data_IF_709213857398
#
_entry.id   IF_709213857398
#
_cell.length_a   1.000
_cell.length_b   1.000
_cell.length_c   1.000
_cell.angle_alpha   90.00
_cell.angle_beta   90.00
_cell.angle_gamma   90.00
#
_symmetry.space_group_name_H-M   'P 1'
#
loop_
_entity.id
_entity.type
_entity.pdbx_description
1 polymer ?
#
# COMPACT_ATOMS: atom_id res chain seq x y z
N UNK A 1 -86.49 -44.23 -32.54
CA UNK A 1 -86.25 -43.16 -31.79
C UNK A 1 -85.40 -42.45 -32.64
N UNK A 2 -85.28 -41.36 -33.27
CA UNK A 2 -85.60 -39.70 -32.78
C UNK A 2 -83.90 -39.18 -32.35
N UNK A 3 -83.46 -38.91 -33.73
CA UNK A 3 -83.46 -37.47 -34.21
C UNK A 3 -82.02 -37.02 -33.82
N UNK A 4 -81.57 -35.88 -34.82
CA UNK A 4 -81.64 -35.04 -34.84
C UNK A 4 -80.29 -33.75 -34.24
N UNK A 5 -79.24 -33.05 -34.62
CA UNK A 5 -79.35 -32.19 -35.59
C UNK A 5 -77.80 -31.43 -34.53
N UNK A 6 -76.97 -31.36 -36.15
CA UNK A 6 -76.90 -29.59 -35.98
C UNK A 6 -75.92 -29.13 -35.32
N UNK A 7 -75.12 -28.57 -35.43
CA UNK A 7 -74.85 -26.85 -36.43
C UNK A 7 -73.29 -26.99 -37.30
N UNK A 8 -73.06 -26.54 -38.59
CA UNK A 8 -72.18 -25.69 -38.85
C UNK A 8 -71.82 -24.80 -38.90
N UNK A 9 -71.51 -24.06 -37.90
CA UNK A 9 -70.43 -22.51 -37.49
C UNK A 9 -69.00 -22.37 -38.44
N UNK A 10 -70.02 -21.79 -39.82
CA UNK A 10 -68.72 -21.25 -40.39
C UNK A 10 -68.07 -20.02 -39.99
N UNK A 11 -66.77 -20.46 -39.56
CA UNK A 11 -66.42 -18.56 -39.36
C UNK A 11 -65.56 -18.05 -40.59
N UNK A 12 -66.44 -17.23 -39.87
CA UNK A 12 -66.57 -15.70 -41.45
C UNK A 12 -64.96 -15.01 -41.22
N UNK A 13 -64.03 -15.30 -41.39
CA UNK A 13 -62.26 -14.62 -41.61
C UNK A 13 -62.83 -12.80 -42.28
N UNK A 14 -63.37 -11.82 -41.33
CA UNK A 14 -63.40 -11.17 -41.54
C UNK A 14 -61.73 -10.24 -41.32
N UNK A 15 -61.54 -9.61 -42.69
CA UNK A 15 -60.13 -8.59 -42.89
C UNK A 15 -60.00 -8.04 -41.64
N UNK A 16 -59.03 -8.24 -40.79
CA UNK A 16 -58.76 -7.43 -40.05
C UNK A 16 -57.75 -6.04 -40.78
N UNK A 17 -58.75 -4.44 -39.88
CA UNK A 17 -58.12 -3.55 -40.14
C UNK A 17 -56.72 -3.01 -40.62
N UNK A 18 -56.15 -2.55 -41.68
CA UNK A 18 -54.92 -2.14 -41.51
C UNK A 18 -54.46 -1.10 -41.44
N UNK A 19 -54.54 -0.75 -39.78
CA UNK A 19 -54.10 0.18 -38.98
C UNK A 19 -52.38 0.67 -38.79
N UNK A 20 -51.90 -0.37 -39.44
CA UNK A 20 -50.02 -0.80 -39.18
C UNK A 20 -49.52 0.42 -39.84
N UNK A 21 -50.14 1.66 -40.30
CA UNK A 21 -49.30 1.80 -41.11
C UNK A 21 -48.60 3.66 -40.36
N UNK A 22 -49.15 4.12 -39.65
CA UNK A 22 -48.58 5.49 -38.70
C UNK A 22 -47.88 4.56 -37.38
N UNK A 23 -48.44 3.57 -36.94
CA UNK A 23 -47.59 3.59 -35.70
C UNK A 23 -46.28 3.15 -36.29
N UNK A 24 -45.70 2.44 -37.24
CA UNK A 24 -44.43 2.18 -37.61
C UNK A 24 -43.78 3.59 -38.03
N UNK A 25 -44.47 4.65 -38.14
CA UNK A 25 -43.63 5.88 -38.59
C UNK A 25 -42.79 6.89 -37.46
N UNK A 26 -44.25 6.34 -36.38
CA UNK A 26 -43.92 6.95 -35.11
C UNK A 26 -42.70 6.22 -34.34
N UNK A 27 -42.66 5.23 -34.33
CA UNK A 27 -41.36 4.57 -34.35
C UNK A 27 -39.98 4.74 -34.63
N UNK A 28 -40.00 4.91 -36.28
CA UNK A 28 -38.99 5.20 -36.61
C UNK A 28 -38.44 6.68 -36.58
N UNK A 29 -39.33 7.70 -36.02
CA UNK A 29 -38.84 9.17 -35.75
C UNK A 29 -38.23 8.83 -34.43
N UNK A 30 -38.66 7.68 -33.07
CA UNK A 30 -37.78 7.77 -31.68
C UNK A 30 -36.81 6.67 -31.95
N UNK A 31 -36.58 5.97 -32.62
CA UNK A 31 -35.34 5.16 -32.96
C UNK A 31 -34.11 6.07 -33.50
N UNK A 32 -34.44 7.23 -34.55
CA UNK A 32 -33.60 8.03 -34.90
C UNK A 32 -33.15 8.54 -34.15
N UNK A 33 -33.88 9.54 -32.86
CA UNK A 33 -33.56 10.47 -31.83
C UNK A 33 -32.83 9.76 -31.29
N UNK A 34 -33.30 8.65 -30.64
CA UNK A 34 -32.53 8.10 -29.32
C UNK A 34 -30.78 7.23 -30.35
N UNK A 35 -31.02 7.09 -31.30
CA UNK A 35 -29.18 6.28 -31.97
C UNK A 35 -28.66 8.04 -32.21
N UNK A 36 -28.93 9.21 -32.10
CA UNK A 36 -28.47 10.45 -32.18
C UNK A 36 -27.95 10.62 -31.23
N UNK A 37 -29.01 10.53 -30.12
CA UNK A 37 -28.34 10.85 -28.56
C UNK A 37 -26.97 10.04 -28.54
N UNK A 38 -27.03 8.67 -28.84
CA UNK A 38 -26.19 7.83 -28.45
C UNK A 38 -24.70 8.12 -28.96
N UNK A 39 -24.95 8.23 -30.20
CA UNK A 39 -24.03 9.24 -31.21
C UNK A 39 -23.13 10.26 -30.49
N UNK A 40 -23.82 11.20 -29.92
CA UNK A 40 -23.02 12.38 -29.28
C UNK A 40 -23.27 11.60 -27.94
N UNK A 41 -23.54 10.89 -27.12
CA UNK A 41 -22.96 10.84 -25.86
C UNK A 41 -21.70 10.09 -26.03
N UNK A 42 -21.64 8.92 -27.18
CA UNK A 42 -20.59 8.30 -27.24
C UNK A 42 -19.08 9.08 -28.15
N UNK A 43 -19.49 10.68 -28.51
CA UNK A 43 -18.40 11.53 -28.81
C UNK A 43 -17.94 11.71 -27.65
N UNK A 44 -18.87 12.13 -26.75
CA UNK A 44 -18.43 13.35 -25.51
C UNK A 44 -17.52 12.40 -24.66
N UNK A 45 -17.67 10.81 -24.32
CA UNK A 45 -17.57 9.82 -23.64
C UNK A 45 -16.32 9.60 -24.28
N UNK A 46 -15.71 9.35 -25.36
CA UNK A 46 -14.51 9.09 -26.14
C UNK A 46 -13.87 9.94 -25.93
N UNK A 47 -14.02 11.82 -26.15
CA UNK A 47 -13.06 12.57 -26.19
C UNK A 47 -12.29 12.70 -24.45
N UNK A 48 -13.50 12.26 -23.38
CA UNK A 48 -12.95 12.23 -22.06
C UNK A 48 -11.84 11.32 -21.88
N UNK A 49 -12.15 10.09 -22.82
CA UNK A 49 -11.53 9.19 -22.67
C UNK A 49 -10.24 9.12 -23.46
N UNK A 50 -9.84 9.61 -24.24
CA UNK A 50 -8.09 10.27 -24.91
C UNK A 50 -7.94 10.77 -24.57
N UNK A 51 -8.64 11.82 -23.59
CA UNK A 51 -7.68 12.72 -22.59
C UNK A 51 -6.98 11.97 -21.55
N UNK A 52 -7.62 11.56 -21.29
CA UNK A 52 -7.17 10.30 -19.78
C UNK A 52 -6.08 9.47 -20.15
N UNK A 53 -6.14 8.84 -21.44
CA UNK A 53 -5.37 8.62 -21.75
C UNK A 53 -3.72 8.93 -22.38
N UNK A 54 -3.96 9.95 -22.69
CA UNK A 54 -2.48 11.09 -23.53
C UNK A 54 -2.07 11.50 -21.70
N UNK A 55 -3.20 11.94 -20.63
CA UNK A 55 -2.61 12.32 -19.56
C UNK A 55 -1.44 11.40 -18.88
N UNK A 56 -2.01 9.83 -18.90
CA UNK A 56 -1.61 8.79 -17.98
C UNK A 56 -0.51 8.67 -19.04
N UNK A 57 -0.41 8.77 -20.35
CA UNK A 57 0.77 8.43 -21.32
C UNK A 57 1.83 9.49 -20.62
N UNK A 58 1.62 11.22 -20.82
CA UNK A 58 2.34 11.99 -20.40
C UNK A 58 2.93 11.82 -18.76
N UNK A 59 2.29 10.96 -18.07
CA UNK A 59 2.94 10.83 -16.39
C UNK A 59 4.20 9.32 -16.27
N UNK A 60 3.55 8.71 -17.00
CA UNK A 60 4.67 7.86 -17.51
C UNK A 60 5.42 8.30 -18.33
N UNK A 61 5.61 8.99 -19.71
CA UNK A 61 6.68 9.32 -20.55
C UNK A 61 7.72 10.08 -19.27
N UNK A 62 6.84 10.81 -18.50
CA UNK A 62 8.12 12.05 -17.38
C UNK A 62 8.01 10.98 -16.31
N UNK A 63 8.30 10.08 -15.69
CA UNK A 63 9.10 8.87 -15.15
C UNK A 63 9.68 8.01 -15.74
N UNK A 64 9.74 8.18 -17.02
CA UNK A 64 10.54 7.32 -18.11
C UNK A 64 11.89 7.94 -18.19
N UNK A 65 11.21 9.40 -18.94
CA UNK A 65 12.41 10.42 -18.87
C UNK A 65 13.03 10.96 -17.72
N UNK A 66 12.55 11.07 -16.11
CA UNK A 66 13.13 11.21 -15.19
C UNK A 66 14.39 10.33 -15.45
N UNK A 67 15.58 11.38 -15.17
CA UNK A 67 16.42 11.22 -15.28
C UNK A 67 16.62 9.90 -14.01
N UNK A 68 17.31 8.66 -13.91
CA UNK A 68 17.27 8.01 -12.77
C UNK A 68 18.36 8.96 -11.93
N UNK A 69 17.74 9.56 -10.90
CA UNK A 69 18.45 10.14 -9.99
C UNK A 69 18.87 8.86 -9.45
N UNK A 70 19.89 7.69 -9.15
CA UNK A 70 20.54 6.88 -9.48
C UNK A 70 21.69 8.24 -8.98
N UNK A 71 21.70 9.71 -8.14
CA UNK A 71 23.50 9.55 -7.08
C UNK A 71 23.51 8.38 -6.83
N UNK A 72 24.20 7.49 -7.65
CA UNK A 72 25.44 6.61 -7.00
C UNK A 72 26.11 7.66 -6.48
N UNK A 73 25.70 7.78 -5.26
CA UNK A 73 26.88 8.59 -4.65
C UNK A 73 27.82 7.37 -4.62
N UNK A 74 29.15 7.34 -5.80
CA UNK A 74 30.36 6.79 -5.37
C UNK A 74 30.61 7.02 -3.71
N UNK A 75 30.22 6.56 -2.44
CA UNK A 75 30.76 6.75 -1.49
C UNK A 75 31.98 6.55 -1.52
N UNK A 76 32.48 7.67 -1.42
CA UNK A 76 34.25 7.65 -0.88
C UNK A 76 34.46 6.57 0.18
N UNK A 77 35.11 5.62 -0.29
CA UNK A 77 35.42 4.63 1.63
C UNK A 77 35.98 5.44 2.37
N UNK A 78 35.36 6.23 3.27
CA UNK A 78 36.71 6.52 4.29
C UNK A 78 35.90 7.87 5.51
N UNK A 79 34.53 7.90 4.58
CA UNK A 79 33.69 8.96 6.20
C UNK A 79 32.70 8.92 6.45
N UNK A 80 33.18 8.07 7.77
CA UNK A 80 32.05 7.55 8.45
C UNK A 80 31.51 9.17 9.11
N UNK A 81 30.02 9.14 7.95
CA UNK A 81 29.33 10.24 8.54
C UNK A 81 28.85 10.12 9.86
N UNK A 82 29.42 10.78 10.89
CA UNK A 82 28.95 10.43 12.21
C UNK A 82 27.60 11.07 11.54
N UNK A 83 26.77 10.06 12.72
CA UNK A 83 25.20 10.44 13.20
C UNK A 83 25.19 11.68 13.84
N UNK A 84 24.54 12.74 13.46
CA UNK A 84 23.52 14.06 14.38
C UNK A 84 23.27 13.42 15.53
N UNK A 85 22.47 11.95 15.86
CA UNK A 85 22.06 11.57 16.30
C UNK A 85 22.19 11.06 17.42
N UNK A 86 21.90 11.09 18.49
CA UNK A 86 22.68 11.09 20.12
C UNK A 86 23.21 9.41 20.40
N UNK A 87 24.18 9.00 21.12
CA UNK A 87 24.30 7.54 21.60
C UNK A 87 23.54 6.84 22.71
N UNK A 88 23.45 5.86 22.43
CA UNK A 88 22.40 5.15 23.64
C UNK A 88 23.29 4.65 24.14
N UNK A 89 23.52 4.38 25.61
CA UNK A 89 24.48 3.08 26.55
C UNK A 89 23.68 2.42 26.72
N UNK A 90 24.44 1.31 27.11
CA UNK A 90 23.83 0.26 27.97
C UNK A 90 23.83 0.65 29.33
N UNK A 91 24.71 1.50 29.94
CA UNK A 91 24.17 2.01 31.08
C UNK A 91 23.55 3.08 31.85
N UNK A 92 23.12 3.80 30.64
CA UNK A 92 21.72 4.69 30.68
C UNK A 92 20.77 4.30 31.51
N UNK A 93 20.04 5.16 32.28
CA UNK A 93 18.38 4.48 32.54
C UNK A 93 17.22 4.32 31.49
N UNK A 94 15.84 3.67 31.63
CA UNK A 94 15.26 4.20 31.08
C UNK A 94 14.36 5.01 30.91
N UNK A 95 14.61 5.94 31.89
CA UNK A 95 13.62 7.68 32.20
C UNK A 95 14.90 8.04 31.84
N UNK A 96 16.36 8.08 31.93
CA UNK A 96 17.17 8.93 31.20
C UNK A 96 16.97 8.77 29.42
N UNK A 97 17.05 7.58 28.97
CA UNK A 97 17.17 7.81 27.27
C UNK A 97 15.61 8.35 26.65
N UNK A 98 14.52 7.98 27.64
CA UNK A 98 13.28 8.67 26.99
C UNK A 98 13.31 10.27 27.26
N UNK A 99 14.07 10.83 28.19
CA UNK A 99 14.00 11.96 28.44
C UNK A 99 14.64 12.92 27.52
N UNK A 100 16.15 12.05 27.40
CA UNK A 100 17.26 12.56 26.36
C UNK A 100 16.82 12.46 24.77
N UNK A 101 16.49 11.32 24.82
CA UNK A 101 16.04 10.57 23.36
C UNK A 101 14.87 10.50 22.68
N UNK A 102 13.67 11.14 23.57
CA UNK A 102 12.62 10.64 22.91
C UNK A 102 11.65 11.65 21.64
N UNK A 103 12.27 12.61 21.84
CA UNK A 103 12.31 13.75 20.29
C UNK A 103 13.19 13.33 19.12
N UNK A 104 14.08 13.21 19.82
CA UNK A 104 14.73 12.12 18.18
C UNK A 104 14.41 10.77 18.21
N UNK A 105 14.01 10.03 18.64
CA UNK A 105 13.52 9.17 18.73
C UNK A 105 11.96 9.15 17.68
N UNK A 106 11.26 10.24 18.38
CA UNK A 106 10.00 10.05 17.64
C UNK A 106 10.05 10.96 16.07
N UNK A 107 11.53 11.65 15.69
CA UNK A 107 11.66 12.39 14.69
C UNK A 107 12.10 11.25 13.68
N UNK A 108 13.11 10.16 14.06
CA UNK A 108 13.63 8.91 13.75
C UNK A 108 12.77 8.10 13.42
N UNK A 109 12.11 7.87 14.11
CA UNK A 109 10.89 6.74 13.97
C UNK A 109 10.03 6.87 12.68
N UNK A 110 9.39 8.21 12.70
CA UNK A 110 8.54 8.52 11.28
C UNK A 110 9.12 8.98 10.20
N UNK A 111 10.56 9.52 10.12
CA UNK A 111 11.56 9.10 8.99
C UNK A 111 11.19 7.82 8.39
N UNK A 112 11.90 7.10 9.11
CA UNK A 112 12.19 5.77 9.12
C UNK A 112 10.96 4.70 8.39
N UNK A 113 9.44 4.51 8.95
CA UNK A 113 8.25 4.23 8.59
C UNK A 113 7.47 4.85 7.37
N UNK A 114 8.35 6.17 7.16
CA UNK A 114 7.49 7.03 5.86
C UNK A 114 8.09 7.04 4.93
N UNK A 115 9.73 5.85 4.53
CA UNK A 115 10.30 5.64 3.57
C UNK A 115 9.97 4.00 3.21
N UNK A 116 10.94 3.94 2.01
CA UNK A 116 10.83 2.61 1.64
C UNK A 116 12.18 2.22 1.83
N UNK A 117 11.84 0.73 2.58
CA UNK A 117 13.95 0.44 2.82
C UNK A 117 14.73 -0.35 2.19
N UNK A 118 14.23 -0.54 0.67
CA UNK A 118 14.81 -0.54 -0.68
C UNK A 118 15.33 0.62 -1.33
N UNK A 119 15.68 1.69 -0.91
CA UNK A 119 15.58 3.11 -1.08
C UNK A 119 16.45 3.39 -0.07
N UNK A 120 16.85 2.93 0.64
CA UNK A 120 17.76 3.34 2.03
C UNK A 120 19.02 3.90 1.24
N UNK A 121 19.39 4.86 1.89
CA UNK A 121 20.91 5.37 2.43
C UNK A 121 21.53 5.34 4.07
N UNK A 122 22.99 5.52 3.76
CA UNK A 122 23.00 5.32 5.52
C UNK A 122 22.41 6.22 6.27
N UNK A 123 22.37 7.16 5.74
CA UNK A 123 21.94 8.14 6.92
C UNK A 123 19.96 7.67 7.33
N UNK A 124 18.99 7.22 6.50
CA UNK A 124 17.90 6.09 6.69
C UNK A 124 18.27 4.91 7.86
N UNK A 125 19.71 4.55 7.36
CA UNK A 125 19.77 3.29 7.84
C UNK A 125 20.31 3.52 9.53
N UNK A 126 21.25 4.99 9.64
CA UNK A 126 21.34 5.45 10.88
C UNK A 126 20.09 5.23 12.07
N UNK A 127 19.32 6.53 11.19
CA UNK A 127 18.11 6.14 11.78
C UNK A 127 16.92 5.04 12.17
N UNK A 128 17.21 4.08 11.29
CA UNK A 128 16.73 2.31 12.09
C UNK A 128 17.19 2.43 13.29
N UNK A 129 18.39 2.37 13.19
CA UNK A 129 19.46 1.61 14.54
C UNK A 129 19.11 2.87 15.08
N UNK A 130 19.32 4.02 15.53
CA UNK A 130 18.72 4.50 16.45
C UNK A 130 17.75 4.08 16.89
N UNK A 131 16.85 4.35 16.45
CA UNK A 131 15.21 3.71 16.41
C UNK A 131 14.98 2.41 17.00
N UNK A 132 16.16 1.22 16.31
CA UNK A 132 16.18 0.08 16.72
C UNK A 132 17.02 0.32 18.69
N UNK A 133 17.82 0.56 18.73
CA UNK A 133 18.41 0.89 19.83
C UNK A 133 17.32 1.39 21.31
N UNK A 134 16.55 2.60 20.72
CA UNK A 134 15.63 2.93 21.64
C UNK A 134 14.90 2.03 22.20
N UNK A 135 14.10 1.19 20.93
CA UNK A 135 13.27 0.69 20.91
C UNK A 135 13.22 -0.93 22.12
N UNK A 136 14.71 -1.24 21.77
CA UNK A 136 15.46 -1.83 22.63
C UNK A 136 15.56 -1.75 24.27
N UNK A 137 15.93 -0.51 24.26
CA UNK A 137 16.35 -0.05 25.65
C UNK A 137 15.25 0.07 26.37
N UNK A 138 13.93 0.67 25.79
CA UNK A 138 12.77 0.99 26.52
C UNK A 138 11.77 -0.43 26.39
N UNK A 139 12.00 -1.64 25.69
CA UNK A 139 11.34 -2.60 25.77
C UNK A 139 10.33 -3.11 24.63
N UNK A 140 10.27 -1.70 23.95
CA UNK A 140 9.09 -1.72 23.11
C UNK A 140 9.40 -2.93 21.82
N UNK A 141 9.32 -4.19 21.99
CA UNK A 141 9.97 -5.28 21.42
C UNK A 141 8.61 -5.79 19.78
N UNK A 142 8.26 -4.93 19.70
CA UNK A 142 7.04 -4.87 18.74
C UNK A 142 7.74 -3.82 17.55
N UNK A 143 8.54 -2.58 17.99
CA UNK A 143 9.03 -2.05 17.21
C UNK A 143 10.77 -2.45 17.11
N UNK A 144 11.12 -3.08 18.33
CA UNK A 144 12.67 -3.96 17.31
C UNK A 144 12.49 -4.79 16.36
N UNK A 145 11.55 -5.93 16.40
CA UNK A 145 11.06 -6.44 14.70
C UNK A 145 11.09 -5.70 13.75
N UNK A 146 10.11 -4.61 13.80
CA UNK A 146 9.98 -3.90 12.55
C UNK A 146 10.99 -3.31 12.10
N UNK A 147 11.53 -2.48 13.15
CA UNK A 147 12.98 -2.07 12.50
C UNK A 147 14.03 -3.61 12.12
N UNK A 148 14.37 -4.36 12.83
CA UNK A 148 15.38 -5.60 12.21
C UNK A 148 14.76 -6.46 11.11
N UNK A 149 13.14 -5.87 10.89
CA UNK A 149 12.78 -6.26 9.11
C UNK A 149 12.50 -5.68 8.30
N UNK A 150 13.04 -3.91 8.30
CA UNK A 150 12.90 -3.18 7.60
C UNK A 150 14.50 -3.19 7.38
N UNK A 151 15.91 -3.29 8.07
CA UNK A 151 16.84 -3.18 8.17
C UNK A 151 17.17 -4.79 7.12
N UNK A 152 16.94 -6.14 7.29
CA UNK A 152 16.94 -7.12 6.86
C UNK A 152 16.47 -6.61 5.17
N UNK A 153 15.43 -6.00 5.03
CA UNK A 153 15.05 -5.78 3.28
C UNK A 153 15.82 -4.70 3.08
N UNK A 154 16.58 -3.81 3.82
CA UNK A 154 17.74 -2.83 3.15
C UNK A 154 18.53 -3.68 2.69
N UNK A 155 19.46 -4.55 3.31
CA UNK A 155 20.15 -5.61 3.26
C UNK A 155 20.23 -6.62 2.15
N UNK A 156 18.99 -6.94 2.01
CA UNK A 156 18.39 -7.75 0.86
C UNK A 156 18.59 -7.10 -1.14
N UNK A 157 18.41 -5.74 -0.74
CA UNK A 157 18.53 -4.55 -1.33
C UNK A 157 19.72 -4.15 -1.84
N UNK A 158 20.95 -4.55 -1.25
CA UNK A 158 22.42 -4.42 -1.40
C UNK A 158 23.12 -3.28 -0.66
N UNK A 159 21.81 -2.79 0.51
CA UNK A 159 22.63 -1.46 1.55
C UNK A 159 23.79 -2.63 2.51
N UNK A 160 25.19 -1.89 2.73
CA UNK A 160 25.43 -2.47 3.64
C UNK A 160 25.64 -2.56 5.27
N UNK A 161 24.52 -2.99 5.66
CA UNK A 161 24.01 -2.87 7.01
C UNK A 161 24.86 -2.72 7.92
N UNK A 162 26.27 -2.84 7.81
CA UNK A 162 27.34 -3.26 8.83
C UNK A 162 28.14 -1.86 8.88
N UNK A 163 27.70 -0.91 8.04
CA UNK A 163 28.47 0.11 7.53
C UNK A 163 27.54 1.15 8.16
N UNK A 164 27.24 1.13 9.79
CA UNK A 164 26.85 2.17 10.17
C UNK A 164 27.43 3.00 11.09
N UNK A 165 27.09 4.22 11.67
CA UNK A 165 27.37 5.16 12.68
C UNK A 165 27.28 4.42 13.72
N UNK A 166 26.28 3.64 14.45
CA UNK A 166 26.16 3.17 15.88
C UNK A 166 27.24 1.58 15.74
N UNK A 167 27.49 1.04 15.24
CA UNK A 167 28.98 -0.27 14.76
C UNK A 167 27.72 -1.10 15.00
N UNK A 168 26.91 -1.55 14.90
CA UNK A 168 25.89 -2.67 14.86
C UNK A 168 26.18 -3.14 13.88
N UNK A 169 27.04 -5.02 14.03
CA UNK A 169 27.05 -6.11 13.45
C UNK A 169 25.72 -6.95 13.55
N UNK A 170 26.19 -8.27 13.07
CA UNK A 170 24.79 -9.12 12.91
C UNK A 170 25.07 -9.44 14.17
N UNK A 171 25.81 -9.69 14.92
CA UNK A 171 26.10 -10.11 16.38
C UNK A 171 25.10 -9.59 17.31
N UNK A 172 25.24 -8.17 17.32
CA UNK A 172 24.70 -7.23 18.07
C UNK A 172 23.50 -7.27 17.48
N UNK A 173 22.70 -7.48 16.26
CA UNK A 173 21.42 -7.47 15.64
C UNK A 173 21.00 -8.82 16.47
N UNK A 174 21.79 -10.26 16.65
CA UNK A 174 21.16 -11.10 17.28
C UNK A 174 20.79 -11.12 18.82
N UNK A 175 21.52 -10.35 19.10
CA UNK A 175 21.69 -10.04 20.37
C UNK A 175 20.51 -9.66 21.15
N UNK A 176 19.90 -8.07 20.52
CA UNK A 176 18.72 -7.80 20.31
C UNK A 176 17.66 -8.29 20.24
N UNK A 177 17.67 -9.40 19.16
CA UNK A 177 16.41 -10.19 18.23
C UNK A 177 16.21 -11.29 19.63
N UNK A 178 17.07 -11.75 20.24
CA UNK A 178 17.26 -12.59 21.34
C UNK A 178 16.53 -12.24 22.48
N UNK A 179 16.81 -11.05 22.93
CA UNK A 179 16.05 -10.29 24.34
C UNK A 179 14.51 -10.05 24.00
N UNK A 180 14.15 -9.62 22.83
CA UNK A 180 12.90 -9.20 22.01
C UNK A 180 12.14 -10.88 22.42
N UNK A 181 12.73 -11.57 21.87
CA UNK A 181 12.45 -13.06 22.26
C UNK A 181 12.27 -13.67 23.10
N UNK A 182 13.04 -13.39 24.27
CA UNK A 182 12.48 -13.88 25.45
C UNK A 182 11.94 -12.82 26.34
N UNK A 183 11.60 -11.71 25.83
CA UNK A 183 10.86 -10.87 26.64
C UNK A 183 9.39 -11.15 26.33
N UNK A 184 9.00 -11.37 24.68
CA UNK A 184 8.05 -11.76 24.36
C UNK A 184 7.38 -12.99 24.75
N UNK A 185 8.46 -14.42 25.52
CA UNK A 185 7.93 -15.24 26.00
C UNK A 185 7.51 -15.32 27.50
N UNK A 186 7.82 -14.44 27.80
CA UNK A 186 7.74 -14.05 29.17
C UNK A 186 6.14 -13.75 29.43
N UNK A 187 5.83 -12.88 28.30
CA UNK A 187 4.69 -12.02 28.60
C UNK A 187 3.48 -12.78 27.45
N UNK A 188 3.54 -14.11 26.77
CA UNK A 188 3.04 -15.50 26.53
C UNK A 188 3.00 -16.51 27.27
N UNK A 189 3.62 -16.75 28.60
CA UNK A 189 3.31 -17.59 29.99
C UNK A 189 2.35 -17.56 30.07
N UNK A 190 1.02 -18.22 29.76
CA UNK A 190 -0.30 -17.48 30.84
C UNK A 190 0.22 -17.74 31.96
N UNK A 191 0.07 -17.02 32.72
CA UNK A 191 -0.07 -16.58 34.13
C UNK A 191 -0.16 -18.15 35.06
N UNK A 192 0.93 -18.75 34.83
CA UNK A 192 0.84 -19.66 36.11
C UNK A 192 -0.03 -19.08 37.06
N UNK A 193 -1.44 -18.63 37.49
CA UNK A 193 -2.42 -18.63 38.44
C UNK A 193 -1.90 -19.23 39.22
N UNK A 194 -1.01 -18.69 40.33
CA UNK A 194 -1.19 -18.63 41.73
C UNK A 194 -2.52 -19.01 42.29
N UNK A 195 -3.15 -20.54 42.03
CA UNK A 195 -3.89 -20.98 42.57
C UNK A 195 -3.02 -21.63 44.10
N UNK A 196 -3.65 -21.02 45.23
CA UNK A 196 -3.27 -21.08 46.36
C UNK A 196 -2.14 -19.98 46.21
N UNK A 197 -1.89 -19.52 47.77
CA UNK A 197 -2.69 -19.25 49.27
C UNK A 197 -3.60 -18.52 49.55
#
# INVERSE_FOLDING_TARGET
>A
MVKSDKDRNKAEDKPKPITNRLDHLLVAEDHAKVANKYIRLSRVVSRRFIICLVALALVLLSLYLAPSIGRRGTSEPGAIVQSDLPRIDNNDTIEDVVESNGADYNNSIKAVNNSNPTEWDRAKLDKAYFSLLYADKVGAFSQVYTMLSMIDIAQRNGLDINDNSYRIDQGKRDEIRKRADEYAKRMTKPGTGSANE
#
